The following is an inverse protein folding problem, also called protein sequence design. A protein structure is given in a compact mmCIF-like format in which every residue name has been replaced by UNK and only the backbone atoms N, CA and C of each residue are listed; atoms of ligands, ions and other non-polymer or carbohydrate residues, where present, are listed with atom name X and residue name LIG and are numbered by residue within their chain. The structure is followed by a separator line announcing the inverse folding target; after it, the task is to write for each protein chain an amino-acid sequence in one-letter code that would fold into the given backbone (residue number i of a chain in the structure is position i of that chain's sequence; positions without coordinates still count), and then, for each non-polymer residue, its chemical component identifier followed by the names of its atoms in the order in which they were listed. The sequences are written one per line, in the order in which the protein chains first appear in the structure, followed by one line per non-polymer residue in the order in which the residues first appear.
data_IF_870309152341
#
_entry.id   IF_870309152341
#
_cell.length_a   1.000
_cell.length_b   1.000
_cell.length_c   1.000
_cell.angle_alpha   90.00
_cell.angle_beta   90.00
_cell.angle_gamma   90.00
#
_symmetry.space_group_name_H-M   'P 1'
#
loop_
_entity.id
_entity.type
_entity.pdbx_description
1 polymer ?
#
# COMPACT_ATOMS: atom_id res chain seq x y z
N UNK A 1 -9.24 0.84 22.82
CA UNK A 1 -7.88 0.16 21.75
C UNK A 1 -7.51 -0.60 22.39
N UNK A 2 -6.85 -1.90 21.27
CA UNK A 2 -6.47 -3.16 22.06
C UNK A 2 -5.14 -2.69 21.34
N UNK A 3 -4.09 -3.52 22.19
CA UNK A 3 -2.55 -3.45 21.93
C UNK A 3 -1.91 -4.71 21.89
N UNK A 4 -1.87 -4.94 20.59
CA UNK A 4 -1.72 -6.65 19.97
C UNK A 4 -0.42 -6.82 19.91
N UNK A 5 0.76 -5.95 20.21
CA UNK A 5 2.00 -6.17 20.30
C UNK A 5 2.92 -5.93 19.22
N UNK A 6 4.17 -6.71 18.83
CA UNK A 6 4.77 -6.61 17.92
C UNK A 6 4.43 -7.60 16.38
N UNK A 7 4.25 -6.84 15.56
CA UNK A 7 3.64 -6.96 14.22
C UNK A 7 4.72 -8.68 13.56
N UNK A 8 5.39 -8.28 14.12
CA UNK A 8 6.54 -10.05 13.43
C UNK A 8 6.21 -11.02 14.09
N UNK A 9 5.75 -11.02 15.37
CA UNK A 9 4.94 -11.74 16.40
C UNK A 9 3.85 -12.65 16.15
N UNK A 10 2.87 -11.94 15.50
CA UNK A 10 1.31 -11.90 15.17
C UNK A 10 1.31 -13.04 14.27
N UNK A 11 0.53 -13.70 15.17
CA UNK A 11 -0.83 -14.56 13.21
C UNK A 11 -1.96 -13.84 13.28
N UNK A 12 -1.99 -13.45 11.96
CA UNK A 12 -3.25 -12.58 11.29
C UNK A 12 -4.59 -13.52 11.18
N UNK A 13 -4.27 -14.98 10.92
CA UNK A 13 -5.42 -15.45 11.25
C UNK A 13 -6.07 -16.01 12.63
N UNK A 14 -5.48 -15.69 14.16
CA UNK A 14 -5.70 -15.66 15.18
C UNK A 14 -6.67 -14.11 15.44
N UNK A 15 -6.15 -13.01 14.71
CA UNK A 15 -6.78 -11.78 14.96
C UNK A 15 -8.35 -11.57 14.36
N UNK A 16 -8.69 -10.79 15.44
CA UNK A 16 -10.11 -10.34 15.17
C UNK A 16 -10.47 -10.18 13.14
N UNK A 17 -11.07 -10.22 12.85
CA UNK A 17 -11.69 -9.88 11.10
C UNK A 17 -11.47 -7.87 11.45
N UNK A 18 -11.04 -7.24 10.61
CA UNK A 18 -11.17 -5.99 10.53
C UNK A 18 -11.76 -5.37 8.75
N UNK A 19 -12.09 -4.48 8.98
CA UNK A 19 -12.46 -4.00 7.52
C UNK A 19 -10.98 -3.56 7.05
N UNK A 20 -10.28 -2.35 7.19
CA UNK A 20 -8.83 -2.01 7.03
C UNK A 20 -7.94 -2.08 7.78
N UNK A 21 -6.91 -2.51 7.34
CA UNK A 21 -5.53 -2.53 7.71
C UNK A 21 -4.90 -1.08 7.65
N UNK A 22 -4.05 0.67 8.37
CA UNK A 22 -3.61 0.96 7.69
C UNK A 22 -2.18 0.69 8.08
N UNK A 23 -1.32 1.15 7.85
CA UNK A 23 0.25 1.39 7.89
C UNK A 23 1.22 1.86 7.45
N UNK A 24 2.17 2.83 8.03
CA UNK A 24 3.59 3.35 7.46
C UNK A 24 4.79 2.77 7.98
N UNK A 25 5.31 1.70 7.29
CA UNK A 25 6.35 1.47 7.10
C UNK A 25 7.90 2.31 6.82
N UNK A 26 8.72 2.15 7.96
CA UNK A 26 9.94 3.01 7.58
C UNK A 26 10.48 3.27 6.29
N UNK A 27 10.91 4.30 5.68
CA UNK A 27 11.36 4.07 4.35
C UNK A 27 12.16 3.35 4.25
N UNK A 28 13.43 3.45 5.21
CA UNK A 28 14.79 2.47 4.81
C UNK A 28 14.08 0.98 5.29
N UNK A 29 13.13 0.81 5.38
CA UNK A 29 12.51 -1.14 5.12
C UNK A 29 11.90 -1.29 3.34
N UNK A 30 11.87 -0.36 3.20
CA UNK A 30 11.63 -0.76 1.45
C UNK A 30 13.11 -0.80 0.65
N UNK A 31 13.99 -0.41 1.42
CA UNK A 31 15.55 -0.99 0.41
C UNK A 31 15.94 -2.31 0.34
N UNK A 32 15.74 -2.56 -1.76
CA UNK A 32 16.17 -3.50 -2.07
C UNK A 32 17.28 -5.08 -1.91
N UNK A 33 17.98 -3.95 -0.85
CA UNK A 33 19.30 -4.67 -0.28
C UNK A 33 18.46 -5.30 0.44
N UNK A 34 17.58 -5.48 1.19
CA UNK A 34 17.38 -7.00 1.69
C UNK A 34 16.29 -7.75 1.43
N UNK A 35 16.02 -7.88 -0.16
CA UNK A 35 15.17 -8.28 -0.79
C UNK A 35 16.32 -9.51 -1.76
N UNK A 36 17.58 -8.90 -1.98
CA UNK A 36 18.48 -9.59 -2.55
C UNK A 36 19.08 -10.64 -1.61
N UNK A 37 18.90 -10.37 -0.50
CA UNK A 37 19.87 -11.46 0.83
C UNK A 37 18.83 -12.44 1.36
N UNK A 38 18.09 -12.97 0.58
CA UNK A 38 16.80 -13.69 1.07
C UNK A 38 16.04 -13.28 1.85
N UNK A 39 15.12 -14.66 2.34
CA UNK A 39 14.20 -13.97 3.44
C UNK A 39 14.95 -14.06 4.88
N UNK A 40 16.46 -13.59 4.81
CA UNK A 40 17.03 -13.45 6.17
C UNK A 40 17.23 -11.65 6.34
N UNK A 41 17.16 -10.80 5.47
CA UNK A 41 17.62 -9.36 5.55
C UNK A 41 16.43 -8.92 6.19
N UNK A 42 16.47 -8.53 8.31
CA UNK A 42 15.88 -8.10 8.89
C UNK A 42 15.23 -6.64 8.56
N UNK A 43 15.59 -5.99 7.32
CA UNK A 43 14.90 -4.43 7.31
C UNK A 43 14.10 -4.33 6.46
N UNK A 44 13.75 -5.14 5.44
CA UNK A 44 12.48 -5.08 4.70
C UNK A 44 11.39 -5.52 5.07
N UNK A 45 11.59 -5.91 6.87
CA UNK A 45 10.47 -6.48 6.86
C UNK A 45 8.90 -5.86 7.64
N UNK A 46 8.69 -4.89 8.03
CA UNK A 46 7.68 -4.02 8.44
C UNK A 46 6.40 -3.99 7.42
N UNK A 47 6.61 -3.70 6.27
CA UNK A 47 5.48 -3.59 5.47
C UNK A 47 6.01 -4.85 4.83
N UNK A 48 6.18 -6.21 4.73
CA UNK A 48 6.15 -7.31 4.51
C UNK A 48 5.34 -8.07 5.66
N UNK A 49 5.81 -7.62 6.68
CA UNK A 49 4.94 -7.96 7.96
C UNK A 49 3.05 -7.79 7.85
N UNK A 50 3.25 -6.72 7.26
CA UNK A 50 2.00 -6.11 7.19
C UNK A 50 0.93 -6.62 5.94
N UNK A 51 1.89 -6.97 4.54
CA UNK A 51 0.94 -7.60 3.74
C UNK A 51 1.10 -9.41 4.14
N UNK A 52 2.16 -9.95 4.85
CA UNK A 52 1.81 -11.24 5.53
C UNK A 52 0.19 -11.40 6.64
N UNK A 53 -0.05 -10.04 7.73
CA UNK A 53 -1.00 -10.33 8.23
C UNK A 53 -2.55 -10.07 7.08
N UNK A 54 -2.30 -9.56 6.53
CA UNK A 54 -3.12 -9.32 5.56
C UNK A 54 -3.63 -10.82 5.00
N UNK A 55 -2.80 -10.93 4.14
CA UNK A 55 -3.25 -12.60 4.01
C UNK A 55 -3.00 -13.70 4.70
N UNK A 56 -2.79 -13.69 5.92
CA UNK A 56 -3.62 -14.19 7.06
C UNK A 56 -4.69 -14.40 7.24
N UNK A 57 -4.95 -12.82 7.73
CA UNK A 57 -6.63 -12.66 8.11
C UNK A 57 -7.11 -13.01 6.82
N UNK A 58 -7.01 -12.69 5.12
CA UNK A 58 -8.01 -12.75 4.19
C UNK A 58 -8.13 -14.82 4.37
N UNK A 59 -7.30 -15.25 4.15
CA UNK A 59 -7.73 -16.72 4.20
C UNK A 59 -7.85 -17.74 5.09
N UNK A 60 -8.01 -17.03 6.66
CA UNK A 60 -8.68 -17.39 8.07
C UNK A 60 -10.19 -17.07 7.46
N UNK A 61 -10.64 -15.89 6.64
CA UNK A 61 -11.59 -15.30 7.24
C UNK A 61 -12.50 -16.03 5.99
N UNK A 62 -11.75 -16.78 4.52
CA UNK A 62 -12.07 -17.41 3.36
C UNK A 62 -12.54 -18.89 4.39
N UNK A 63 -11.59 -19.49 5.08
CA UNK A 63 -12.10 -20.55 5.72
C UNK A 63 -13.27 -20.48 6.22
N UNK A 64 -13.45 -19.47 7.41
CA UNK A 64 -14.78 -19.17 7.77
C UNK A 64 -15.96 -18.71 6.92
N UNK A 65 -15.93 -19.30 5.51
CA UNK A 65 -17.24 -19.46 4.56
C UNK A 65 -17.40 -18.14 4.25
N UNK A 66 -16.66 -16.84 4.03
CA UNK A 66 -17.02 -15.40 3.77
C UNK A 66 -16.28 -15.82 2.39
N UNK A 67 -17.05 -14.84 1.54
CA UNK A 67 -16.89 -14.58 -0.07
C UNK A 67 -16.59 -12.93 -0.67
N UNK A 68 -15.78 -12.87 -2.05
CA UNK A 68 -16.07 -11.65 -2.16
C UNK A 68 -15.95 -10.21 -1.36
N UNK A 69 -16.75 -9.36 -1.70
CA UNK A 69 -16.60 -8.34 -0.70
C UNK A 69 -16.95 -8.73 1.02
N UNK A 70 -17.41 -9.59 1.38
CA UNK A 70 -17.43 -9.96 2.71
C UNK A 70 -16.28 -10.18 3.40
N UNK A 71 -14.88 -10.67 2.76
CA UNK A 71 -13.37 -11.28 2.96
C UNK A 71 -12.78 -9.89 3.75
N UNK A 72 -12.39 -10.27 4.63
CA UNK A 72 -11.92 -8.97 5.41
C UNK A 72 -10.37 -9.33 5.93
N UNK A 73 -9.28 -8.63 5.50
CA UNK A 73 -9.98 -7.04 5.32
C UNK A 73 -10.27 -6.89 4.20
N UNK A 74 -11.21 -6.13 3.33
CA UNK A 74 -11.42 -5.80 2.31
C UNK A 74 -10.07 -4.64 1.88
N UNK A 75 -10.07 -3.64 3.08
CA UNK A 75 -9.38 -2.54 2.50
C UNK A 75 -7.51 -2.49 2.97
N UNK A 76 -6.47 -2.09 2.59
CA UNK A 76 -5.53 -1.64 2.92
C UNK A 76 -5.01 0.02 2.64
N UNK A 77 -4.61 0.83 3.62
CA UNK A 77 -3.98 1.70 3.66
C UNK A 77 -2.38 1.82 3.71
N UNK A 78 -1.84 2.31 2.88
CA UNK A 78 -0.35 2.79 3.46
C UNK A 78 -0.19 4.16 2.91
N UNK A 79 0.71 4.55 4.07
CA UNK A 79 1.58 6.12 4.15
C UNK A 79 2.78 5.56 3.96
N UNK A 80 3.48 6.98 2.80
CA UNK A 80 4.99 6.88 3.14
C UNK A 80 5.74 8.59 2.67
N UNK A 81 6.87 8.41 2.96
CA UNK A 81 7.36 9.92 1.75
C UNK A 81 7.53 9.58 0.50
N UNK A 82 7.25 10.76 -0.06
CA UNK A 82 7.76 10.94 -1.60
C UNK A 82 8.85 9.84 -2.11
N UNK A 83 9.81 9.93 -1.11
CA UNK A 83 11.20 9.11 -1.27
C UNK A 83 11.03 7.87 -2.41
N UNK A 84 10.29 7.00 -1.50
CA UNK A 84 9.69 5.61 -1.90
C UNK A 84 9.46 5.53 -3.49
N UNK A 85 9.04 6.63 -4.25
CA UNK A 85 8.98 6.75 -5.55
C UNK A 85 10.14 6.73 -6.42
N UNK A 86 11.44 7.19 -5.41
CA UNK A 86 12.73 6.96 -6.24
C UNK A 86 13.87 5.94 -5.88
N UNK A 87 13.25 5.31 -4.82
CA UNK A 87 14.23 4.57 -4.50
C UNK A 87 13.83 3.40 -5.00
N UNK A 88 15.47 2.22 -4.11
CA UNK A 88 15.66 0.78 -5.11
C UNK A 88 16.66 0.94 -5.95
N UNK A 89 17.03 -0.39 -6.38
CA UNK A 89 18.18 -0.74 -7.19
C UNK A 89 17.88 -1.86 -7.78
N UNK A 90 17.29 -2.18 -9.23
CA UNK A 90 17.26 -0.28 -10.01
C UNK A 90 16.04 0.42 -9.37
N UNK A 91 16.75 1.92 -9.91
CA UNK A 91 16.28 3.16 -9.52
C UNK A 91 14.77 2.87 -9.60
N UNK A 92 13.48 3.13 -8.75
CA UNK A 92 12.40 3.27 -8.66
C UNK A 92 11.57 1.86 -7.98
N UNK A 93 12.87 0.90 -8.00
CA UNK A 93 12.09 -0.22 -7.75
C UNK A 93 11.27 -0.54 -6.64
N UNK A 94 11.46 0.45 -5.15
CA UNK A 94 11.12 0.02 -3.94
C UNK A 94 9.39 0.01 -4.34
N UNK A 95 8.73 1.22 -4.49
CA UNK A 95 7.34 1.56 -4.86
C UNK A 95 7.21 0.52 -5.55
N UNK A 96 7.34 -0.24 -6.59
CA UNK A 96 6.61 -1.61 -8.00
C UNK A 96 6.84 -2.10 -6.85
N UNK A 97 7.46 -2.80 -5.70
CA UNK A 97 7.14 -4.04 -4.94
C UNK A 97 6.11 -3.77 -4.25
N UNK A 98 6.54 -2.17 -3.68
CA UNK A 98 4.94 -1.62 -2.67
C UNK A 98 3.91 -2.12 -3.36
N UNK A 99 3.37 -1.73 -4.51
CA UNK A 99 2.25 -2.25 -5.58
C UNK A 99 2.47 -3.49 -6.17
N UNK A 100 3.51 -4.48 -6.30
CA UNK A 100 3.27 -5.96 -6.31
C UNK A 100 2.69 -6.69 -5.36
N UNK A 101 3.46 -6.17 -4.33
CA UNK A 101 3.30 -6.80 -3.06
C UNK A 101 1.40 -7.13 -3.01
N UNK A 102 1.36 -5.67 -3.09
CA UNK A 102 -0.28 -5.60 -2.42
C UNK A 102 -1.34 -6.61 -3.67
N UNK A 103 -1.02 -5.93 -5.02
CA UNK A 103 -1.68 -6.68 -6.13
C UNK A 103 -1.28 -8.06 -6.22
N UNK A 104 -0.51 -8.81 -5.18
CA UNK A 104 -0.48 -10.16 -5.11
C UNK A 104 -1.37 -11.36 -4.65
N UNK A 105 -1.78 -10.58 -3.58
CA UNK A 105 -3.10 -10.68 -2.48
C UNK A 105 -4.14 -11.00 -3.41
N UNK A 106 -4.52 -10.53 -4.62
CA UNK A 106 -5.25 -11.20 -5.19
C UNK A 106 -5.07 -12.24 -6.45
N UNK A 107 -4.13 -11.56 -6.77
CA UNK A 107 -3.25 -12.04 -8.47
C UNK A 107 -2.08 -12.65 -7.97
N UNK A 108 -1.51 -13.75 -7.44
CA UNK A 108 -0.50 -14.01 -7.27
C UNK A 108 0.60 -14.01 -8.02
N UNK A 109 0.26 -14.49 -9.41
CA UNK A 109 1.18 -14.19 -10.34
C UNK A 109 1.67 -12.97 -11.04
N UNK A 110 0.77 -11.74 -10.74
CA UNK A 110 0.61 -10.60 -11.37
C UNK A 110 2.10 -9.91 -10.84
N UNK A 111 2.82 -9.13 -12.33
CA UNK A 111 4.58 -8.39 -12.36
C UNK A 111 3.50 -6.79 -12.10
N UNK A 112 4.14 -5.92 -11.87
CA UNK A 112 4.22 -4.83 -12.47
C UNK A 112 5.55 -4.18 -12.64
N UNK A 113 5.10 -3.34 -13.99
CA UNK A 113 6.25 -2.93 -15.11
C UNK A 113 7.04 -2.09 -14.09
N UNK A 114 8.40 -1.96 -14.39
CA UNK A 114 9.03 -0.74 -13.91
C UNK A 114 8.57 0.61 -14.72
N UNK A 115 8.32 1.31 -13.99
CA UNK A 115 8.56 2.82 -14.77
C UNK A 115 9.49 3.46 -15.60
N UNK A 116 10.90 2.49 -15.50
CA UNK A 116 12.30 3.10 -16.09
C UNK A 116 11.69 3.75 -18.07
N UNK A 117 12.23 4.29 -18.05
CA UNK A 117 13.06 5.01 -17.51
C UNK A 117 12.36 6.84 -17.05
N UNK A 118 11.11 6.52 -17.07
CA UNK A 118 10.20 7.68 -15.96
C UNK A 118 10.03 7.21 -14.76
N UNK A 119 9.88 8.66 -13.86
CA UNK A 119 9.47 8.15 -12.92
C UNK A 119 8.35 8.10 -12.41
N UNK A 120 7.69 7.52 -11.15
CA UNK A 120 6.22 7.53 -11.34
C UNK A 120 5.47 8.39 -10.82
N UNK A 121 4.42 8.40 -11.16
CA UNK A 121 3.59 9.65 -11.19
C UNK A 121 3.29 10.22 -10.17
N UNK A 122 2.74 11.54 -9.27
CA UNK A 122 2.48 11.70 -8.08
C UNK A 122 1.02 11.15 -7.69
N UNK A 123 0.12 11.04 -8.97
CA UNK A 123 -0.82 10.20 -8.60
C UNK A 123 -1.08 9.47 -9.68
N UNK A 124 -1.73 8.29 -9.39
CA UNK A 124 -1.82 6.93 -10.43
C UNK A 124 -3.04 5.41 -9.62
N UNK A 125 -3.30 4.49 -10.64
CA UNK A 125 -4.33 3.78 -9.78
C UNK A 125 -4.22 2.46 -10.78
N UNK A 126 -4.28 1.28 -10.35
CA UNK A 126 -4.55 -0.11 -11.26
C UNK A 126 -5.97 -0.64 -10.70
N UNK A 127 -6.12 -1.08 -11.32
CA UNK A 127 -7.51 -1.66 -11.56
C UNK A 127 -7.82 -3.12 -12.27
N UNK A 128 -8.64 -3.59 -11.82
CA UNK A 128 -8.72 -5.31 -12.35
C UNK A 128 -10.15 -5.75 -12.53
N UNK A 129 -11.07 -5.48 -13.35
CA UNK A 129 -12.23 -6.39 -13.76
C UNK A 129 -13.49 -5.61 -12.77
N UNK A 130 -13.11 -4.85 -12.46
CA UNK A 130 -13.99 -4.42 -10.88
C UNK A 130 -13.81 -5.02 -9.94
N UNK A 131 -13.21 -6.35 -10.04
CA UNK A 131 -12.81 -6.84 -8.60
C UNK A 131 -11.87 -6.48 -7.36
N UNK A 132 -11.03 -5.76 -8.12
CA UNK A 132 -9.99 -5.17 -7.69
C UNK A 132 -9.50 -3.81 -7.73
N UNK A 133 -9.04 -2.85 -6.82
CA UNK A 133 -8.55 -1.52 -7.22
C UNK A 133 -7.15 -0.88 -6.39
N UNK A 134 -6.65 0.01 -6.86
CA UNK A 134 -5.43 0.06 -5.92
C UNK A 134 -5.55 1.94 -6.45
N UNK A 135 -5.17 2.93 -5.58
CA UNK A 135 -5.10 3.93 -6.46
C UNK A 135 -3.59 4.72 -5.15
N UNK A 136 -3.54 5.61 -5.94
CA UNK A 136 -1.66 6.52 -5.19
C UNK A 136 -2.17 7.99 -5.27
N UNK A 137 -1.88 8.36 -4.18
CA UNK A 137 -1.75 10.82 -4.26
C UNK A 137 -0.87 10.25 -3.68
N UNK A 138 0.43 11.35 -3.90
CA UNK A 138 0.87 11.99 -3.16
C UNK A 138 0.36 13.64 -2.85
N UNK A 139 0.15 13.76 -1.61
CA UNK A 139 -0.61 14.94 -0.52
C UNK A 139 0.33 15.62 0.46
N UNK A 140 0.44 17.23 0.38
CA UNK A 140 1.02 18.07 1.12
C UNK A 140 -0.08 18.50 1.84
N UNK A 141 0.25 18.20 3.44
CA UNK A 141 -0.29 18.73 4.51
C UNK A 141 -0.71 20.34 4.43
N UNK A 142 -0.05 21.25 3.39
CA UNK A 142 0.02 22.41 4.08
C UNK A 142 -1.55 23.22 3.55
N UNK A 143 -2.04 22.28 2.01
CA UNK A 143 -3.17 22.09 1.65
C UNK A 143 -4.36 22.13 2.78
N UNK A 144 -4.36 21.07 3.74
CA UNK A 144 -5.25 20.88 4.40
C UNK A 144 -5.42 21.38 5.83
N UNK A 145 -5.18 22.50 5.66
CA UNK A 145 -5.20 23.43 6.98
C UNK A 145 -4.45 23.51 8.11
N UNK A 146 -3.20 22.94 7.77
CA UNK A 146 -2.12 22.89 8.13
C UNK A 146 -0.44 23.58 7.96
N UNK A 147 -0.15 24.10 8.60
CA UNK A 147 1.27 25.05 8.47
C UNK A 147 2.30 24.46 8.24
N UNK A 148 1.97 23.40 7.99
CA UNK A 148 3.58 22.50 7.41
C UNK A 148 3.53 22.09 5.86
N UNK A 149 4.59 22.28 5.37
CA UNK A 149 5.58 21.79 4.15
C UNK A 149 5.12 20.13 4.28
N UNK A 150 4.59 19.16 4.50
CA UNK A 150 4.40 17.44 4.86
C UNK A 150 3.95 16.84 3.49
N UNK A 151 5.04 16.72 2.77
CA UNK A 151 4.14 15.47 1.60
C UNK A 151 4.39 14.20 2.27
N UNK A 152 3.12 13.42 1.43
CA UNK A 152 3.14 12.12 1.82
C UNK A 152 2.54 11.03 0.78
N UNK A 153 2.55 10.19 0.17
CA UNK A 153 2.11 9.46 -0.40
C UNK A 153 1.09 8.68 0.64
N UNK A 154 -0.46 8.56 -0.21
CA UNK A 154 -1.08 7.90 0.26
C UNK A 154 -1.35 6.80 -0.98
N UNK A 155 -1.40 5.67 -0.55
CA UNK A 155 -1.95 4.24 -1.45
C UNK A 155 -3.12 3.57 -0.60
N UNK A 156 -4.51 3.52 -1.60
CA UNK A 156 -5.38 2.99 -1.04
C UNK A 156 -5.95 1.75 -1.51
N UNK A 157 -5.96 0.51 -1.25
CA UNK A 157 -6.54 -0.78 -1.94
C UNK A 157 -7.74 -1.52 -1.41
N UNK A 158 -8.62 -1.80 -2.65
CA UNK A 158 -9.99 -2.23 -2.40
C UNK A 158 -9.51 -3.48 -3.12
N UNK A 159 -10.08 -4.94 -2.05
CA UNK A 159 -9.71 -6.73 -2.60
C UNK A 159 -10.67 -7.25 -2.78
N UNK A 160 -11.78 -5.93 -3.14
CA UNK A 160 -12.95 -6.71 -3.64
C UNK A 160 -13.53 -5.63 -4.81
N UNK A 161 -13.18 -4.85 -4.83
CA UNK A 161 -14.06 -3.74 -6.15
C UNK A 161 -13.19 -2.44 -6.15
N UNK A 162 -14.35 -1.56 -7.52
CA UNK A 162 -13.45 -0.75 -8.05
C UNK A 162 -13.19 0.79 -6.92
N UNK A 163 -13.72 0.81 -5.89
CA UNK A 163 -13.56 1.85 -5.19
C UNK A 163 -12.40 2.61 -4.68
N UNK A 164 -11.57 2.10 -4.53
CA UNK A 164 -9.97 2.87 -4.46
C UNK A 164 -9.92 3.86 -4.98
N UNK A 165 -10.34 4.31 -6.42
CA UNK A 165 -9.84 5.30 -6.94
C UNK A 165 -10.54 6.37 -6.35
N UNK A 166 -11.95 6.58 -6.92
CA UNK A 166 -13.31 7.21 -6.43
C UNK A 166 -12.79 7.27 -4.85
N UNK A 167 -12.77 6.77 -3.88
CA UNK A 167 -11.91 7.27 -2.61
C UNK A 167 -11.23 7.99 -2.21
N UNK A 168 -9.90 7.72 -3.24
CA UNK A 168 -8.67 8.30 -3.02
C UNK A 168 -8.72 9.84 -3.47
N UNK A 169 -9.39 10.04 -4.45
CA UNK A 169 -9.50 11.25 -5.69
C UNK A 169 -10.67 11.88 -5.31
N UNK A 170 -12.12 11.52 -5.06
CA UNK A 170 -13.05 12.24 -5.31
C UNK A 170 -13.40 12.83 -3.38
N UNK A 171 -12.59 11.91 -2.81
CA UNK A 171 -13.14 12.98 -1.28
C UNK A 171 -12.08 13.95 -1.12
N UNK A 172 -10.93 14.24 -2.09
CA UNK A 172 -9.51 14.97 -1.72
C UNK A 172 -9.82 16.20 -2.88
N UNK A 173 -11.16 16.16 -3.79
CA UNK A 173 -11.26 17.02 -4.75
C UNK A 173 -9.63 17.60 -5.23
N UNK A 174 -10.10 18.15 -6.38
CA UNK A 174 -9.14 18.77 -7.73
C UNK A 174 -8.11 19.79 -6.81
N UNK A 175 -8.23 20.25 -5.97
CA UNK A 175 -7.39 21.00 -5.17
C UNK A 175 -6.35 20.56 -4.44
N UNK A 176 -5.98 19.85 -3.97
CA UNK A 176 -4.66 18.67 -3.71
C UNK A 176 -3.77 17.89 -4.22
N UNK A 177 -3.54 18.66 -5.80
CA UNK A 177 -2.64 18.42 -6.59
C UNK A 177 -1.37 18.83 -5.97
N UNK A 178 -0.23 17.85 -6.28
CA UNK A 178 0.97 17.98 -5.76
C UNK A 178 1.61 18.35 -6.84
N UNK A 179 1.15 19.57 -8.04
CA UNK A 179 1.35 19.77 -9.16
C UNK A 179 1.98 21.11 -8.93
N UNK A 180 3.11 20.76 -10.24
CA UNK A 180 4.37 21.85 -10.52
C UNK A 180 3.09 23.20 -11.17
N UNK A 181 3.59 23.74 -10.43
CA UNK A 181 3.46 25.55 -11.23
C UNK A 181 4.16 24.84 -12.21
N UNK A 182 3.62 25.33 -13.70
CA UNK A 182 3.57 25.85 -14.76
C UNK A 182 4.21 27.07 -14.68
N UNK A 183 5.58 27.40 -14.49
CA UNK A 183 6.40 28.68 -14.84
C UNK A 183 6.22 28.68 -16.65
#
# INVERSE_FOLDING_TARGET
MTHVGDITKLNGAELPPVDIICGGSPCQDLSVAGARAGLAGARSGLFMEQMRIVREMRAADQKRGRFGVDIRPRWVCWENVPGAFSSGTPKYEDFRIVLEEIVRICFPNELIPSPYPYAWPDAGELTAGGAFSLAWRCLDAQFWGVAQRRKRIFLLADFAGPLAPQLLFDVFGETGNCGKEVT
#
